data_IF_975090500415
#
_entry.id   IF_975090500415
#
_cell.length_a   1.000
_cell.length_b   1.000
_cell.length_c   1.000
_cell.angle_alpha   90.00
_cell.angle_beta   90.00
_cell.angle_gamma   90.00
#
_symmetry.space_group_name_H-M   'P 1'
#
loop_
_entity.id
_entity.type
_entity.pdbx_description
1 polymer ?
#
# COMPACT_ATOMS: atom_id res chain seq x y z
N UNK A 1 -5.55 5.27 -3.71
CA UNK A 1 -5.92 5.23 -1.84
C UNK A 1 -4.81 6.38 -1.40
N UNK A 2 -5.81 7.17 -0.60
CA UNK A 2 -4.46 8.03 0.06
C UNK A 2 -3.99 7.31 1.60
N UNK A 3 -2.82 7.47 1.83
CA UNK A 3 -1.90 7.33 3.07
C UNK A 3 -1.10 8.56 3.62
N UNK A 4 -0.85 8.53 5.09
CA UNK A 4 0.15 9.23 5.43
C UNK A 4 1.54 8.15 5.91
N UNK A 5 2.76 9.08 5.45
CA UNK A 5 4.37 8.31 6.18
C UNK A 5 3.94 7.81 7.81
N UNK A 6 4.81 6.56 7.99
CA UNK A 6 4.76 6.32 9.34
C UNK A 6 5.44 7.26 10.27
N UNK A 7 5.09 7.41 11.46
CA UNK A 7 5.18 7.97 12.57
C UNK A 7 6.47 7.98 12.66
N UNK A 8 7.46 7.15 12.76
CA UNK A 8 8.94 6.60 12.77
C UNK A 8 9.34 5.89 11.27
N UNK A 9 10.54 6.67 10.63
CA UNK A 9 11.58 6.19 9.84
C UNK A 9 12.35 5.29 10.42
N UNK A 10 12.61 4.70 11.64
CA UNK A 10 13.45 3.83 12.34
C UNK A 10 14.76 4.40 11.89
N UNK A 11 14.72 5.63 12.47
CA UNK A 11 16.34 6.06 11.83
C UNK A 11 16.86 6.59 10.49
N UNK A 12 16.33 6.23 9.25
CA UNK A 12 16.60 6.57 7.87
C UNK A 12 15.45 7.08 7.37
N UNK A 13 15.70 8.06 6.46
CA UNK A 13 15.02 8.55 5.40
C UNK A 13 13.71 7.58 4.64
N UNK A 14 12.41 7.57 4.62
CA UNK A 14 12.07 6.63 3.78
C UNK A 14 12.42 7.12 1.86
N UNK A 15 12.82 5.85 1.35
CA UNK A 15 12.75 6.01 -0.24
C UNK A 15 12.23 5.45 -1.06
N UNK A 16 10.48 4.89 -0.56
CA UNK A 16 9.93 4.29 -1.41
C UNK A 16 9.06 3.86 -0.55
N UNK A 17 7.55 2.68 -1.08
CA UNK A 17 6.54 2.55 -0.21
C UNK A 17 6.02 1.09 -1.23
N UNK A 18 5.69 0.03 -0.60
CA UNK A 18 5.09 -0.74 -1.16
C UNK A 18 3.59 -1.04 -0.90
N UNK A 19 3.10 -1.21 -1.76
CA UNK A 19 1.24 -1.07 -1.50
C UNK A 19 0.84 -2.80 -1.84
N UNK A 20 0.53 -3.35 -1.14
CA UNK A 20 -0.29 -5.09 -1.50
C UNK A 20 -1.95 -4.82 -1.56
N UNK A 21 -2.64 -5.34 -2.80
CA UNK A 21 -3.93 -4.92 -2.98
C UNK A 21 -4.39 -6.77 -2.59
N UNK A 22 -5.26 -6.68 -2.04
CA UNK A 22 -5.94 -8.24 -2.22
C UNK A 22 -7.76 -7.71 -2.57
N UNK A 23 -7.96 -8.73 -3.22
CA UNK A 23 -8.86 -8.52 -3.95
C UNK A 23 -9.83 -9.76 -3.58
N UNK A 24 -11.17 -9.82 -4.50
CA UNK A 24 -12.29 -10.84 -3.56
C UNK A 24 -12.20 -11.96 -3.73
N UNK A 25 -11.45 -12.30 -4.59
CA UNK A 25 -11.37 -13.80 -5.30
C UNK A 25 -9.72 -14.58 -4.31
N UNK A 26 -9.16 -13.62 -3.13
CA UNK A 26 -7.67 -13.82 -2.79
C UNK A 26 -6.51 -13.87 -3.34
N UNK A 27 -6.43 -13.19 -4.56
CA UNK A 27 -5.43 -13.14 -5.46
C UNK A 27 -4.84 -11.79 -4.56
N UNK A 28 -3.76 -11.40 -4.89
CA UNK A 28 -2.84 -10.45 -4.29
C UNK A 28 -2.02 -9.76 -5.50
N UNK A 29 -2.28 -8.47 -5.48
CA UNK A 29 -1.31 -7.53 -6.09
C UNK A 29 -0.38 -6.81 -5.50
N UNK A 30 0.87 -6.60 -5.63
CA UNK A 30 1.98 -5.84 -4.88
C UNK A 30 2.37 -4.89 -5.94
N UNK A 31 2.14 -3.78 -5.82
CA UNK A 31 3.25 -2.59 -6.58
C UNK A 31 3.94 -1.94 -5.38
N UNK A 32 5.38 -1.49 -5.88
CA UNK A 32 6.28 -0.67 -5.57
C UNK A 32 6.67 0.91 -5.92
N UNK A 33 6.62 1.72 -5.54
CA UNK A 33 6.69 3.46 -5.58
C UNK A 33 7.73 4.08 -5.09
N UNK A 34 8.29 4.71 -5.66
CA UNK A 34 9.13 5.82 -5.11
C UNK A 34 8.97 6.65 -4.14
N UNK A 35 9.29 7.22 -3.13
CA UNK A 35 8.68 8.03 -1.94
C UNK A 35 8.23 9.52 -2.58
N UNK A 36 6.73 9.40 -2.75
CA UNK A 36 6.34 10.58 -2.75
C UNK A 36 5.13 10.29 -2.31
N UNK A 37 5.17 10.52 -0.98
CA UNK A 37 4.27 10.57 -0.23
C UNK A 37 3.00 11.16 -0.54
N UNK A 38 1.59 10.50 -0.18
CA UNK A 38 0.25 11.27 -0.01
C UNK A 38 -0.73 10.46 -1.04
N UNK A 39 -0.66 10.18 -2.54
CA UNK A 39 -1.22 9.57 -3.29
C UNK A 39 -0.46 8.27 -3.72
N UNK A 40 -1.06 7.16 -4.09
CA UNK A 40 -0.78 6.01 -4.67
C UNK A 40 -1.95 5.95 -5.79
N UNK A 41 -1.90 5.52 -7.36
CA UNK A 41 -2.96 5.17 -7.52
C UNK A 41 -3.03 3.69 -7.89
N UNK A 42 -3.45 2.78 -7.98
CA UNK A 42 -3.80 1.50 -8.09
C UNK A 42 -4.44 1.03 -9.34
N UNK A 43 -4.13 0.29 -10.32
CA UNK A 43 -5.19 0.01 -11.37
C UNK A 43 -4.29 -0.62 -12.79
N UNK A 44 -5.14 -1.27 -13.78
CA UNK A 44 -6.35 -1.42 -13.86
C UNK A 44 -7.35 -2.42 -12.26
N UNK A 45 -7.99 -2.62 -11.86
CA UNK A 45 -8.53 -3.63 -10.93
C UNK A 45 -9.20 -4.63 -11.59
N UNK A 46 -10.01 -5.34 -12.15
CA UNK A 46 -10.50 -6.02 -13.02
C UNK A 46 -11.70 -6.63 -12.79
N UNK A 47 -11.70 -7.04 -11.67
CA UNK A 47 -12.40 -7.89 -10.81
C UNK A 47 -13.45 -7.21 -10.25
N UNK A 48 -14.76 -7.43 -10.36
CA UNK A 48 -15.73 -6.60 -9.00
C UNK A 48 -16.02 -7.23 -7.98
N UNK A 49 -16.08 -6.46 -7.04
CA UNK A 49 -15.63 -6.79 -5.72
C UNK A 49 -15.34 -6.44 -4.33
N UNK A 50 -14.89 -6.76 -3.29
CA UNK A 50 -14.09 -5.61 -2.20
C UNK A 50 -12.77 -6.05 -2.20
N UNK A 51 -11.99 -5.01 -2.41
CA UNK A 51 -10.82 -4.93 -2.29
C UNK A 51 -9.94 -4.30 -0.58
N UNK A 52 -8.96 -4.87 -0.19
CA UNK A 52 -8.43 -4.32 0.71
C UNK A 52 -6.84 -4.07 0.35
N UNK A 53 -6.29 -2.46 0.86
CA UNK A 53 -4.94 -2.38 0.77
C UNK A 53 -4.05 -2.27 1.91
N UNK A 54 -2.96 -2.41 1.66
CA UNK A 54 -1.89 -2.28 2.73
C UNK A 54 -0.98 -1.69 2.63
N UNK A 55 0.14 -0.96 3.45
CA UNK A 55 1.57 -0.23 2.68
C UNK A 55 2.55 -0.39 3.96
N UNK A 56 3.44 -0.65 3.07
CA UNK A 56 4.57 -0.83 3.74
C UNK A 56 5.64 0.35 3.55
N UNK A 57 6.55 0.84 4.29
CA UNK A 57 7.29 1.82 4.14
C UNK A 57 8.92 1.42 3.70
N UNK A 58 9.70 1.22 2.88
CA UNK A 58 10.74 0.99 2.55
C UNK A 58 11.87 2.24 2.85
N UNK A 59 13.18 1.85 3.56
CA UNK A 59 14.29 2.91 3.73
C UNK A 59 15.53 1.82 3.66
N UNK A 60 16.37 2.33 3.78
CA UNK A 60 17.66 1.66 3.65
C UNK A 60 17.93 0.73 4.54
N UNK A 61 17.52 0.80 5.74
CA UNK A 61 17.70 -0.59 6.78
C UNK A 61 16.40 -1.71 6.39
N UNK A 62 15.43 -1.51 5.54
CA UNK A 62 14.59 -2.27 5.36
C UNK A 62 13.01 -2.03 5.22
N UNK A 63 11.93 -2.96 5.27
CA UNK A 63 11.02 -2.57 5.23
C UNK A 63 10.24 -3.03 6.18
N UNK A 64 8.88 -1.51 6.26
CA UNK A 64 8.20 -1.91 8.03
C UNK A 64 7.13 -2.59 7.85
N UNK A 65 6.80 -3.22 8.71
CA UNK A 65 5.38 -4.05 9.08
C UNK A 65 4.39 -3.08 7.87
N UNK A 66 2.86 -4.07 7.60
CA UNK A 66 1.97 -3.35 6.80
C UNK A 66 1.45 -2.49 7.49
N UNK A 67 0.61 -1.62 7.24
CA UNK A 67 -0.42 -0.50 7.79
C UNK A 67 -1.31 -1.35 8.04
N UNK A 68 -2.38 -0.94 8.93
CA UNK A 68 -3.73 -1.42 8.96
C UNK A 68 -4.68 -1.63 7.33
N UNK A 69 -5.07 -2.18 7.09
CA UNK A 69 -6.18 -2.71 6.16
C UNK A 69 -6.96 -1.58 5.71
N UNK A 70 -6.99 -1.03 5.01
CA UNK A 70 -7.99 -0.26 4.56
C UNK A 70 -9.30 -0.83 4.80
N UNK A 71 -10.75 0.21 4.67
CA UNK A 71 -12.03 -1.12 4.86
C UNK A 71 -12.12 -0.70 3.14
N UNK A 72 -13.16 -2.26 3.12
CA UNK A 72 -13.32 -2.73 1.55
C UNK A 72 -14.00 -1.66 0.64
N UNK A 73 -12.80 -1.67 -0.30
CA UNK A 73 -13.17 -0.72 -1.26
C UNK A 73 -14.41 -1.74 -2.41
N UNK A 74 -15.45 -0.91 -2.89
CA UNK A 74 -15.99 -1.69 -3.43
C UNK A 74 -16.46 -1.34 -4.91
N UNK A 75 -16.20 -1.91 -6.09
CA UNK A 75 -16.12 -1.56 -7.15
C UNK A 75 -17.26 -1.92 -8.34
N UNK A 76 -18.62 -1.32 -8.38
CA UNK A 76 -19.41 -1.49 -8.67
C UNK A 76 -19.59 -1.86 -10.15
#
# INVERSE_FOLDING_TARGET
MTFSAPTSDGGKPITGYTVTVKGPNGGSLTQSFLAQAGRVSVGPLNNKGFYTFTVRAVNSVGTSNPSNATRYLNLG
#
